data_IF_459027864259
#
_entry.id   IF_459027864259
#
_cell.length_a   1.000
_cell.length_b   1.000
_cell.length_c   1.000
_cell.angle_alpha   90.00
_cell.angle_beta   90.00
_cell.angle_gamma   90.00
#
_symmetry.space_group_name_H-M   'P 1'
#
loop_
_entity.id
_entity.type
_entity.pdbx_description
1 polymer ?
#
# COMPACT_ATOMS: atom_id res chain seq x y z
N UNK A 1 12.61 16.30 25.54
CA UNK A 1 12.31 15.57 24.05
C UNK A 1 13.30 13.89 23.70
N UNK A 2 11.86 13.16 24.15
CA UNK A 2 11.70 11.66 24.13
C UNK A 2 11.81 11.15 23.14
N UNK A 3 12.93 10.19 22.48
CA UNK A 3 13.37 9.18 21.22
C UNK A 3 13.38 7.67 21.79
N UNK A 4 12.86 7.48 20.35
CA UNK A 4 12.78 5.67 20.31
C UNK A 4 12.08 5.34 21.48
N UNK A 5 10.77 5.84 21.88
CA UNK A 5 9.82 5.47 22.73
C UNK A 5 8.51 4.83 21.91
N UNK A 6 7.72 4.33 22.83
CA UNK A 6 6.14 4.15 22.05
C UNK A 6 5.65 5.26 21.76
N UNK A 7 4.48 5.38 20.45
CA UNK A 7 3.99 6.66 19.96
C UNK A 7 2.82 6.26 19.38
N UNK A 8 1.86 6.69 21.14
CA UNK A 8 -0.12 6.50 20.07
C UNK A 8 -0.44 7.27 19.22
N UNK A 9 -0.90 7.15 17.87
CA UNK A 9 -1.32 7.66 17.22
C UNK A 9 -2.80 7.74 17.01
N UNK A 10 -3.78 7.98 17.65
CA UNK A 10 -5.12 8.10 17.36
C UNK A 10 -5.66 6.67 18.33
N UNK A 11 -5.89 5.56 17.71
CA UNK A 11 -6.49 4.33 18.27
C UNK A 11 -5.38 3.20 17.67
N UNK A 12 -3.70 3.63 17.30
CA UNK A 12 -2.89 3.04 16.82
C UNK A 12 -1.43 2.96 17.80
N UNK A 13 -0.70 2.07 17.95
CA UNK A 13 0.43 2.04 18.92
C UNK A 13 1.80 1.92 17.79
N UNK A 14 2.09 2.98 17.65
CA UNK A 14 3.59 2.98 17.13
C UNK A 14 5.01 2.71 17.57
N UNK A 15 5.78 1.38 17.15
CA UNK A 15 6.88 0.76 17.84
C UNK A 15 8.27 1.31 17.28
N UNK A 16 9.51 1.24 18.11
CA UNK A 16 10.65 1.28 16.81
C UNK A 16 10.53 0.18 15.93
N UNK A 17 10.84 0.35 14.24
CA UNK A 17 11.00 -0.51 13.61
C UNK A 17 9.66 -0.98 13.02
N UNK A 18 8.22 -0.64 13.31
CA UNK A 18 7.23 -0.68 12.08
C UNK A 18 7.65 0.52 11.09
N UNK A 19 6.50 0.04 10.21
CA UNK A 19 6.59 0.99 8.87
C UNK A 19 5.61 1.84 9.12
N UNK A 20 5.42 3.30 8.67
CA UNK A 20 4.91 3.89 9.09
C UNK A 20 4.06 4.71 7.06
N UNK A 21 2.80 3.89 6.45
CA UNK A 21 2.52 4.27 5.07
C UNK A 21 1.95 5.82 5.66
N UNK A 22 1.97 7.04 4.77
CA UNK A 22 1.22 8.17 4.69
C UNK A 22 0.87 8.61 3.17
N UNK A 23 -0.43 8.66 2.65
CA UNK A 23 -0.61 9.24 1.90
C UNK A 23 -1.79 10.32 1.88
N UNK A 24 -2.27 10.49 0.76
CA UNK A 24 -3.42 11.41 0.97
C UNK A 24 -4.70 10.91 1.25
N UNK A 25 -4.83 10.04 2.40
CA UNK A 25 -5.65 9.34 2.68
C UNK A 25 -5.82 9.27 4.15
N UNK A 26 -4.41 9.65 4.71
CA UNK A 26 -4.05 9.36 5.76
C UNK A 26 -2.55 8.82 6.04
N UNK A 27 -2.49 8.08 7.62
CA UNK A 27 -1.21 7.54 8.10
C UNK A 27 -1.98 6.15 8.75
N UNK A 28 -1.07 5.33 8.14
CA UNK A 28 -1.47 3.83 8.89
C UNK A 28 -0.22 3.33 9.19
N UNK A 29 -0.05 2.61 10.44
CA UNK A 29 1.30 1.62 10.89
C UNK A 29 1.10 0.14 10.71
N UNK A 30 2.28 -0.54 10.29
CA UNK A 30 2.35 -1.88 10.15
C UNK A 30 3.80 -2.59 10.87
N UNK A 31 3.56 -3.60 11.20
CA UNK A 31 4.83 -4.32 11.84
C UNK A 31 5.41 -4.59 10.49
N UNK A 32 6.83 -4.71 10.18
CA UNK A 32 7.39 -4.76 9.43
C UNK A 32 7.49 -6.29 8.10
N UNK A 33 7.28 -7.45 9.22
CA UNK A 33 6.36 -8.71 8.80
C UNK A 33 5.44 -9.07 7.61
N UNK A 34 4.50 -7.50 7.87
CA UNK A 34 3.30 -7.55 6.93
C UNK A 34 3.92 -6.96 5.80
N UNK A 35 5.13 -6.44 5.70
CA UNK A 35 5.39 -5.85 3.88
C UNK A 35 5.43 -7.04 2.79
N UNK A 36 5.98 -8.44 3.46
CA UNK A 36 5.99 -9.30 2.75
C UNK A 36 4.45 -9.21 2.13
N UNK A 37 3.15 -8.96 2.39
CA UNK A 37 2.00 -9.34 1.18
C UNK A 37 1.85 -8.14 0.60
N UNK A 38 2.92 -6.84 1.30
CA UNK A 38 2.21 -5.19 0.42
C UNK A 38 2.12 -5.76 -1.24
N UNK A 39 3.16 -6.18 -1.81
CA UNK A 39 3.35 -6.67 -3.31
C UNK A 39 2.05 -7.24 -3.72
N UNK A 40 1.32 -8.43 -3.37
CA UNK A 40 -0.14 -9.29 -3.40
C UNK A 40 -1.27 -8.36 -3.12
N UNK A 41 -1.51 -7.30 -2.45
CA UNK A 41 -2.78 -6.69 -2.26
C UNK A 41 -2.48 -5.48 -2.91
N UNK A 42 -1.43 -5.33 -3.25
CA UNK A 42 -1.46 -3.98 -4.68
C UNK A 42 -1.88 -4.73 -5.37
N UNK A 43 -1.43 -5.61 -6.36
CA UNK A 43 -1.94 -6.30 -7.49
C UNK A 43 -3.37 -6.61 -7.54
N UNK A 44 -3.51 -7.42 -6.49
CA UNK A 44 -5.35 -7.59 -6.23
C UNK A 44 -5.90 -6.19 -6.32
N UNK A 45 -5.31 -5.31 -5.33
CA UNK A 45 -6.32 -4.12 -5.49
C UNK A 45 -6.59 -3.29 -7.51
N UNK A 46 -5.28 -3.86 -7.74
CA UNK A 46 -5.13 -3.03 -9.63
C UNK A 46 -6.30 -3.99 -9.63
N UNK A 47 -6.22 -5.06 -10.05
CA UNK A 47 -7.07 -5.95 -10.57
C UNK A 47 -8.41 -6.32 -10.70
N UNK A 48 -8.82 -5.55 -8.89
CA UNK A 48 -9.94 -5.14 -8.38
C UNK A 48 -10.66 -3.91 -9.33
N UNK A 49 -10.00 -3.02 -9.69
CA UNK A 49 -9.87 -1.92 -10.02
C UNK A 49 -10.36 -1.44 -11.58
N UNK A 50 -9.68 -2.83 -11.59
CA UNK A 50 -9.66 -2.95 -13.47
C UNK A 50 -11.44 -3.84 -13.84
N UNK A 51 -11.43 -4.34 -13.05
CA UNK A 51 -13.09 -4.99 -12.75
C UNK A 51 -14.35 -4.27 -13.20
N UNK A 52 -13.74 -2.93 -12.00
CA UNK A 52 -14.90 -2.02 -11.43
C UNK A 52 -14.93 -0.91 -13.09
N UNK A 53 -14.12 -0.67 -13.75
CA UNK A 53 -13.96 0.10 -15.10
C UNK A 53 -14.88 -0.79 -16.26
N UNK A 54 -14.60 -2.33 -16.37
CA UNK A 54 -15.22 -3.24 -17.52
C UNK A 54 -16.45 -3.00 -17.38
N UNK A 55 -17.54 -2.96 -15.88
CA UNK A 55 -18.81 -2.78 -15.44
C UNK A 55 -19.43 -1.44 -16.05
N UNK A 56 -18.95 -0.59 -16.31
CA UNK A 56 -19.46 0.08 -16.96
C UNK A 56 -19.31 0.87 -18.35
N UNK A 57 -17.72 0.31 -18.89
CA UNK A 57 -17.44 0.38 -20.54
C UNK A 57 -16.50 1.87 -19.91
N UNK A 58 -15.65 1.90 -18.51
CA UNK A 58 -15.06 3.69 -18.10
C UNK A 58 -13.88 3.12 -18.84
N UNK A 59 -12.68 4.24 -19.88
CA UNK A 59 -11.62 3.78 -20.19
C UNK A 59 -10.68 4.00 -19.00
N UNK A 60 -9.59 2.72 -19.41
CA UNK A 60 -8.75 2.24 -18.18
C UNK A 60 -8.06 3.64 -18.28
N UNK A 61 -7.55 3.83 -16.62
CA UNK A 61 -6.64 4.51 -16.80
C UNK A 61 -4.67 3.83 -15.75
N UNK A 62 -3.88 4.70 -15.74
CA UNK A 62 -2.30 4.21 -14.99
C UNK A 62 -2.58 3.71 -13.60
N UNK A 63 -3.89 3.55 -13.26
CA UNK A 63 -4.12 3.21 -12.11
C UNK A 63 -4.88 1.49 -11.95
N UNK A 64 -5.10 1.30 -13.17
CA UNK A 64 -6.00 0.01 -13.55
C UNK A 64 -4.58 -0.77 -14.29
N UNK A 65 -3.23 -0.46 -14.62
CA UNK A 65 -1.95 -1.17 -15.43
C UNK A 65 -1.46 -1.56 -14.61
N UNK A 66 -1.70 -3.58 -14.31
CA UNK A 66 -1.73 -4.53 -13.78
C UNK A 66 -0.07 -4.75 -14.60
N UNK A 67 0.23 -4.99 -15.62
CA UNK A 67 1.46 -4.90 -16.22
C UNK A 67 2.55 -4.52 -15.86
N UNK A 68 2.51 -2.37 -15.86
CA UNK A 68 3.33 -1.79 -15.36
C UNK A 68 3.89 -1.76 -14.02
N UNK A 69 2.49 -2.02 -12.79
CA UNK A 69 2.65 -2.45 -11.07
C UNK A 69 3.82 -3.41 -11.14
N UNK A 70 2.91 -4.59 -11.85
CA UNK A 70 4.31 -5.81 -11.67
C UNK A 70 5.42 -5.67 -11.77
N UNK A 71 5.53 -5.38 -13.13
CA UNK A 71 7.10 -5.04 -13.84
C UNK A 71 7.93 -4.08 -12.92
N UNK A 72 7.60 -3.00 -12.31
CA UNK A 72 7.92 -2.37 -11.60
C UNK A 72 8.72 -2.84 -9.96
N UNK A 73 8.17 -3.82 -9.75
CA UNK A 73 8.06 -4.43 -8.57
C UNK A 73 9.29 -5.77 -8.40
N UNK A 74 9.37 -6.19 -9.95
CA UNK A 74 10.40 -7.42 -10.40
C UNK A 74 11.39 -6.87 -10.72
N UNK A 75 11.93 -5.42 -10.70
CA UNK A 75 13.55 -5.39 -10.85
C UNK A 75 14.18 -4.97 -9.62
N UNK A 76 15.34 -5.57 -9.65
CA UNK A 76 15.65 -6.05 -8.35
C UNK A 76 16.45 -4.34 -8.02
N UNK A 77 16.05 -3.66 -6.74
CA UNK A 77 17.30 -2.55 -6.69
C UNK A 77 18.70 -2.90 -6.45
#
# INVERSE_FOLDING_TARGET
MEVQTIVGIDLEQVRSGDIIGCDYDGLFGLPVAVTAHAKAILVTNIKSRRKRYESPNIPFDKTTDRERAEAYYEEPE
#
